data_IF_706929510619
#
_entry.id   IF_706929510619
#
_cell.length_a   1.000
_cell.length_b   1.000
_cell.length_c   1.000
_cell.angle_alpha   90.00
_cell.angle_beta   90.00
_cell.angle_gamma   90.00
#
_symmetry.space_group_name_H-M   'P 1'
#
loop_
_entity.id
_entity.type
_entity.pdbx_description
1 polymer ?
#
# COMPACT_ATOMS: atom_id res chain seq x y z
N UNK A 1 -22.05 -9.54 15.32
CA UNK A 1 -20.93 -9.86 14.56
C UNK A 1 -19.93 -9.65 15.53
N UNK A 2 -19.09 -10.20 15.52
CA UNK A 2 -17.74 -10.26 16.10
C UNK A 2 -16.47 -10.09 15.66
N UNK A 3 -16.20 -9.03 16.20
CA UNK A 3 -14.44 -8.51 15.65
C UNK A 3 -13.82 -9.63 15.11
N UNK A 4 -13.04 -9.79 14.19
CA UNK A 4 -11.77 -10.70 14.46
C UNK A 4 -10.33 -9.86 15.07
N UNK A 5 -9.85 -11.13 15.60
CA UNK A 5 -8.95 -11.14 16.72
C UNK A 5 -7.82 -9.82 16.12
N UNK A 6 -7.54 -10.40 14.48
CA UNK A 6 -6.56 -9.24 13.92
C UNK A 6 -6.93 -7.76 13.83
N UNK A 7 -8.54 -7.90 13.87
CA UNK A 7 -8.96 -6.30 13.80
C UNK A 7 -9.11 -5.44 15.02
N UNK A 8 -9.18 -6.14 15.73
CA UNK A 8 -9.51 -5.56 17.65
C UNK A 8 -7.89 -5.27 18.09
N UNK A 9 -7.29 -6.31 17.71
CA UNK A 9 -5.05 -5.98 17.54
C UNK A 9 -4.84 -4.80 17.43
N UNK A 10 -5.45 -4.38 15.51
CA UNK A 10 -4.85 -3.01 14.94
C UNK A 10 -5.67 -2.27 14.93
N UNK A 11 -6.63 -2.20 15.56
CA UNK A 11 -7.59 -1.37 16.26
C UNK A 11 -7.05 -0.57 17.77
N UNK A 12 -6.51 -1.37 18.82
CA UNK A 12 -5.62 -1.33 20.06
C UNK A 12 -4.41 -0.24 19.77
N UNK A 13 -3.76 -1.17 18.74
CA UNK A 13 -1.87 0.07 18.17
C UNK A 13 -2.28 0.79 17.69
N UNK A 14 -3.55 1.33 16.99
CA UNK A 14 -3.82 2.37 16.20
C UNK A 14 -3.84 3.58 17.33
N UNK A 15 -5.33 2.95 17.87
CA UNK A 15 -5.70 3.86 19.62
C UNK A 15 -4.68 4.11 20.32
N UNK A 16 -3.44 2.82 20.39
CA UNK A 16 -2.19 3.18 21.56
C UNK A 16 -1.38 4.74 21.04
N UNK A 17 -1.50 4.88 19.51
CA UNK A 17 -0.82 5.90 18.94
C UNK A 17 -1.46 7.19 19.41
N UNK A 18 -2.71 7.29 19.18
CA UNK A 18 -3.48 8.46 19.82
C UNK A 18 -3.38 9.34 21.12
N UNK A 19 -3.10 7.68 21.75
CA UNK A 19 -3.02 8.15 23.44
C UNK A 19 -1.73 8.66 23.39
N UNK A 20 -0.59 8.28 22.71
CA UNK A 20 0.63 9.62 22.85
C UNK A 20 1.17 10.37 22.22
N UNK A 21 -0.50 10.58 21.64
CA UNK A 21 -0.30 12.14 21.01
C UNK A 21 0.37 12.26 19.63
N UNK A 22 0.01 11.18 18.83
CA UNK A 22 0.20 10.78 17.24
C UNK A 22 -0.35 12.16 17.01
N UNK A 23 0.15 13.44 16.30
CA UNK A 23 -0.52 14.12 15.71
C UNK A 23 0.20 15.02 14.28
N UNK A 24 -0.44 15.35 13.63
CA UNK A 24 0.33 16.13 12.59
C UNK A 24 0.53 15.25 11.18
N UNK A 25 -0.15 14.14 11.58
CA UNK A 25 0.70 12.49 10.46
C UNK A 25 -0.87 13.35 8.99
N UNK A 26 0.42 13.52 7.95
CA UNK A 26 -0.25 13.31 6.71
C UNK A 26 -1.15 12.55 5.86
N UNK A 27 -0.24 11.19 6.03
CA UNK A 27 -1.05 9.99 5.79
C UNK A 27 0.20 9.13 5.89
N UNK A 28 -0.78 7.69 6.44
CA UNK A 28 -0.28 6.32 6.58
C UNK A 28 -0.07 5.50 5.45
N UNK A 29 0.97 4.89 5.58
CA UNK A 29 1.18 3.87 4.88
C UNK A 29 1.85 2.36 4.90
N UNK A 30 1.17 1.65 5.09
CA UNK A 30 0.98 -0.25 5.16
C UNK A 30 1.08 -1.12 3.89
N UNK A 31 1.33 -2.29 3.88
CA UNK A 31 1.43 -3.50 3.46
C UNK A 31 -0.41 -3.35 3.07
N UNK A 32 -0.39 -4.20 2.05
CA UNK A 32 -2.42 -4.41 1.35
C UNK A 32 -2.98 -5.83 2.70
N UNK A 33 -3.13 -5.09 3.78
CA UNK A 33 -3.93 -5.98 4.68
C UNK A 33 -5.18 -5.11 5.46
N UNK A 34 -6.03 -5.66 4.51
CA UNK A 34 -7.74 -5.18 4.54
C UNK A 34 -8.20 -4.85 5.85
N UNK A 35 -8.01 -5.81 6.87
CA UNK A 35 -7.88 -5.41 8.33
C UNK A 35 -7.34 -4.04 8.78
N UNK A 36 -6.26 -4.02 8.70
CA UNK A 36 -5.66 -2.81 8.97
C UNK A 36 -6.03 -1.62 8.02
N UNK A 37 -6.01 -1.32 6.98
CA UNK A 37 -6.70 -0.69 6.21
C UNK A 37 -8.16 0.12 6.95
N UNK A 38 -8.85 -1.32 7.02
CA UNK A 38 -10.74 -0.87 8.13
C UNK A 38 -10.49 -0.12 9.30
N UNK A 39 -9.29 -0.50 10.07
CA UNK A 39 -8.61 -0.19 11.47
C UNK A 39 -8.48 1.79 11.13
N UNK A 40 -7.43 1.57 10.16
CA UNK A 40 -6.99 3.25 9.89
C UNK A 40 -7.75 3.62 9.48
N UNK A 41 -8.97 3.53 8.64
CA UNK A 41 -9.95 4.03 8.14
C UNK A 41 -10.65 4.56 9.30
N UNK A 42 -10.88 3.98 10.53
CA UNK A 42 -12.08 3.75 11.55
C UNK A 42 -11.26 4.81 12.71
N UNK A 43 -10.11 4.58 12.92
CA UNK A 43 -9.26 5.49 13.91
C UNK A 43 -9.06 6.87 13.58
N UNK A 44 -8.46 6.38 12.42
CA UNK A 44 -7.63 8.31 11.60
C UNK A 44 -8.31 8.40 9.96
N UNK A 45 -9.77 8.85 10.38
CA UNK A 45 -10.70 8.96 9.08
C UNK A 45 -10.57 9.58 8.20
N UNK A 46 -9.84 10.96 8.46
CA UNK A 46 -9.14 11.97 7.83
C UNK A 46 -7.43 12.10 7.40
N UNK A 47 -7.00 10.84 7.88
CA UNK A 47 -5.50 10.76 7.05
C UNK A 47 -5.84 10.06 6.16
N UNK A 48 -4.78 10.27 4.70
CA UNK A 48 -5.18 9.57 3.62
C UNK A 48 -4.30 8.53 3.98
N UNK A 49 -4.36 6.89 3.47
CA UNK A 49 -3.86 5.50 3.59
C UNK A 49 -3.28 5.50 2.27
N UNK A 50 -2.44 5.21 2.16
CA UNK A 50 -1.65 4.40 0.93
C UNK A 50 -1.05 3.09 1.07
N UNK A 51 -0.81 2.34 0.34
CA UNK A 51 0.08 1.38 0.26
C UNK A 51 1.50 1.37 0.47
N UNK A 52 1.90 0.97 0.99
CA UNK A 52 3.92 1.33 1.09
C UNK A 52 4.07 0.49 -0.41
N UNK A 53 5.19 1.22 -1.39
CA UNK A 53 5.42 1.17 -2.58
C UNK A 53 6.41 0.25 -2.04
N UNK A 54 7.49 0.30 -1.67
CA UNK A 54 8.56 -0.96 -1.40
C UNK A 54 7.54 -2.41 -1.11
N UNK A 55 6.58 -2.16 -0.32
CA UNK A 55 5.68 -3.68 -0.35
C UNK A 55 5.45 -4.05 -1.43
N UNK A 56 5.01 -3.15 -2.48
CA UNK A 56 4.22 -3.49 -3.45
C UNK A 56 5.31 -3.61 -4.33
N UNK A 57 6.28 -3.50 -4.35
CA UNK A 57 7.85 -3.65 -5.18
C UNK A 57 7.87 -4.65 -5.04
N UNK A 58 7.90 -5.31 -3.91
CA UNK A 58 8.26 -6.41 -3.16
C UNK A 58 7.59 -7.84 -3.65
N UNK A 59 6.25 -7.48 -3.35
CA UNK A 59 5.20 -8.92 -3.72
C UNK A 59 4.83 -8.70 -4.99
N UNK A 60 5.39 -7.69 -5.89
CA UNK A 60 4.78 -7.89 -7.16
C UNK A 60 5.67 -9.00 -8.37
N UNK A 61 7.00 -9.14 -7.47
CA UNK A 61 7.94 -10.20 -7.97
C UNK A 61 7.38 -11.35 -7.68
N UNK A 62 6.39 -12.03 -6.77
CA UNK A 62 6.26 -13.28 -6.76
C UNK A 62 4.90 -13.42 -8.06
N UNK A 63 4.73 -12.64 -8.97
CA UNK A 63 3.78 -12.62 -10.63
C UNK A 63 4.26 -12.43 -11.45
N UNK A 64 5.73 -12.33 -11.62
CA UNK A 64 6.76 -12.52 -12.32
C UNK A 64 6.97 -13.57 -12.69
N UNK A 65 6.56 -14.31 -14.25
CA UNK A 65 6.84 -15.47 -14.47
C UNK A 65 8.12 -16.52 -14.88
N UNK A 66 9.00 -14.82 -15.21
CA UNK A 66 10.68 -15.55 -15.38
C UNK A 66 11.38 -14.80 -14.34
N UNK A 67 12.44 -15.29 -14.00
CA UNK A 67 13.48 -14.39 -13.23
C UNK A 67 14.14 -13.53 -13.85
N UNK A 68 14.45 -13.81 -15.28
CA UNK A 68 15.14 -12.72 -16.17
C UNK A 68 14.08 -12.03 -16.35
N UNK A 69 13.01 -11.59 -16.08
CA UNK A 69 11.97 -10.91 -16.17
C UNK A 69 12.16 -9.42 -14.98
N UNK A 70 12.22 -10.01 -13.73
CA UNK A 70 12.38 -9.24 -12.56
C UNK A 70 12.85 -7.95 -12.95
N UNK A 71 13.98 -8.04 -12.96
CA UNK A 71 14.70 -6.85 -13.19
C UNK A 71 14.18 -5.87 -13.95
N UNK A 72 13.09 -5.67 -15.20
CA UNK A 72 13.07 -4.62 -16.07
C UNK A 72 11.67 -4.78 -15.42
N UNK A 73 10.85 -5.45 -15.17
CA UNK A 73 9.41 -5.14 -13.94
C UNK A 73 9.63 -4.17 -13.02
N UNK A 74 10.70 -4.31 -12.00
CA UNK A 74 11.05 -3.45 -11.07
C UNK A 74 11.24 -2.54 -11.10
N UNK A 75 11.98 -1.91 -12.40
CA UNK A 75 12.30 -0.84 -13.16
C UNK A 75 11.02 -0.08 -13.38
N UNK A 76 10.23 -0.99 -14.19
CA UNK A 76 8.87 0.11 -14.45
C UNK A 76 7.55 0.07 -13.16
N UNK A 77 8.11 -0.76 -12.39
CA UNK A 77 7.01 -0.40 -11.40
C UNK A 77 7.39 0.83 -10.60
N UNK A 78 8.93 0.82 -10.54
CA UNK A 78 9.45 2.15 -9.92
C UNK A 78 9.72 3.54 -10.47
N UNK A 79 9.36 3.00 -12.17
CA UNK A 79 8.94 4.36 -12.72
C UNK A 79 7.57 5.60 -12.75
N UNK A 80 6.53 4.13 -12.25
CA UNK A 80 5.08 4.78 -12.02
C UNK A 80 4.80 5.41 -11.03
N UNK A 81 5.91 5.43 -10.03
CA UNK A 81 6.04 6.27 -8.40
C UNK A 81 6.70 7.71 -8.95
N UNK A 82 7.46 7.24 -9.76
CA UNK A 82 8.53 8.96 -10.42
C UNK A 82 7.90 9.89 -11.29
N UNK A 83 6.94 9.26 -12.08
CA UNK A 83 5.84 10.53 -12.74
C UNK A 83 5.09 11.36 -12.33
N UNK A 84 5.52 12.54 -12.33
CA UNK A 84 4.73 13.63 -12.17
C UNK A 84 2.95 13.20 -12.46
N UNK A 85 2.91 13.00 -13.52
CA UNK A 85 1.46 13.24 -14.09
C UNK A 85 0.47 11.78 -14.20
N UNK A 86 -0.59 12.27 -13.50
CA UNK A 86 -1.37 10.97 -13.50
C UNK A 86 -2.28 10.36 -14.68
N UNK A 87 -2.24 10.74 -15.39
CA UNK A 87 -2.59 10.12 -16.95
C UNK A 87 -1.46 9.92 -17.48
N UNK A 88 0.01 9.72 -17.50
CA UNK A 88 1.19 9.32 -17.83
C UNK A 88 1.26 8.12 -17.10
N UNK A 89 0.80 7.69 -15.83
CA UNK A 89 0.98 6.97 -14.70
C UNK A 89 0.16 6.26 -15.51
N UNK A 90 -0.92 5.77 -15.62
CA UNK A 90 -2.19 4.90 -16.08
C UNK A 90 -1.96 4.28 -17.34
N UNK A 91 -1.31 4.77 -18.23
CA UNK A 91 -0.96 4.19 -19.43
C UNK A 91 0.05 3.41 -19.04
N UNK A 92 1.19 3.86 -17.87
CA UNK A 92 2.30 2.82 -17.73
C UNK A 92 2.17 1.30 -17.21
N UNK A 93 1.28 1.67 -16.09
CA UNK A 93 0.74 1.00 -15.47
C UNK A 93 0.14 -0.33 -16.28
N UNK A 94 -0.93 0.27 -17.22
CA UNK A 94 -1.57 -0.73 -18.31
C UNK A 94 -0.66 -1.84 -19.03
N UNK A 95 0.24 -1.17 -19.33
CA UNK A 95 1.56 -1.55 -20.14
C UNK A 95 2.06 -2.84 -19.02
N UNK A 96 2.54 -2.64 -17.93
CA UNK A 96 2.98 -3.56 -17.10
C UNK A 96 1.69 -4.88 -16.69
N UNK A 97 0.94 -4.63 -17.09
CA UNK A 97 -0.71 -5.40 -17.04
C UNK A 97 -0.31 -6.15 -18.31
N UNK A 98 -0.39 -5.87 -19.04
CA UNK A 98 -0.19 -6.43 -20.47
C UNK A 98 0.38 -7.47 -20.81
N UNK A 99 2.13 -7.71 -19.92
CA UNK A 99 3.00 -9.19 -20.32
C UNK A 99 2.57 -10.09 -19.85
N UNK A 100 1.36 -10.27 -19.38
CA UNK A 100 0.78 -11.54 -19.26
C UNK A 100 -0.53 -11.79 -20.38
#
# INVERSE_FOLDING_TARGET
MALSEAEVYWREFLQSLDERKLHGVKMIASDAHQVLKASIKTVFPAIPWQRCQFHLQQNSQAYVPKVSMKKEVAIDISHIFRVFQKDSMYFKCLNIIKLN
#
